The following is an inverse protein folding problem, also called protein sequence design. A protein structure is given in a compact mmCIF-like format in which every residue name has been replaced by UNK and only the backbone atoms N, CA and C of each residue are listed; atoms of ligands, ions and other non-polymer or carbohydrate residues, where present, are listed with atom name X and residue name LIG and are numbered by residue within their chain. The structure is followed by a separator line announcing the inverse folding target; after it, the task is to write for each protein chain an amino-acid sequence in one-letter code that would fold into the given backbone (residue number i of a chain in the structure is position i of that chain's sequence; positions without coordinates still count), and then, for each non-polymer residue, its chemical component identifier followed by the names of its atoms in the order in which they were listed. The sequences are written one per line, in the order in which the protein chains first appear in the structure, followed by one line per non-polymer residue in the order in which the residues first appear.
data_IF_033721753323
#
_entry.id   IF_033721753323
#
_cell.length_a   1.000
_cell.length_b   1.000
_cell.length_c   1.000
_cell.angle_alpha   90.00
_cell.angle_beta   90.00
_cell.angle_gamma   90.00
#
_symmetry.space_group_name_H-M   'P 1'
#
loop_
_entity.id
_entity.type
_entity.pdbx_description
1 polymer ?
#
# COMPACT_ATOMS: atom_id res chain seq x y z
N UNK A 1 -1.21 -43.95 -2.24
CA UNK A 1 -2.21 -43.27 -1.28
C UNK A 1 -1.97 -41.46 -1.89
N UNK A 2 -2.73 -41.17 -2.75
CA UNK A 2 -3.00 -39.93 -3.40
C UNK A 2 -3.29 -38.87 -2.27
N UNK A 3 -2.34 -38.11 -2.35
CA UNK A 3 -3.25 -36.79 -1.30
C UNK A 3 -4.70 -35.35 -2.48
N UNK A 4 -5.24 -35.36 -1.26
CA UNK A 4 -6.41 -34.62 -2.02
C UNK A 4 -6.11 -33.45 -2.17
N UNK A 5 -5.97 -32.79 -3.08
CA UNK A 5 -5.91 -31.48 -3.78
C UNK A 5 -7.15 -30.89 -4.06
N UNK A 6 -7.51 -30.05 -2.47
CA UNK A 6 -8.38 -29.21 -2.69
C UNK A 6 -8.21 -27.75 -2.53
N UNK A 7 -7.67 -26.64 -2.85
CA UNK A 7 -7.35 -25.73 -2.72
C UNK A 7 -8.32 -24.61 -2.70
N UNK A 8 -9.10 -24.26 -1.87
CA UNK A 8 -10.06 -23.91 -2.10
C UNK A 8 -10.60 -22.63 -2.72
N UNK A 9 -11.09 -22.47 -3.61
CA UNK A 9 -11.76 -21.46 -4.94
C UNK A 9 -11.75 -20.03 -3.67
N UNK A 10 -11.18 -19.20 -3.76
CA UNK A 10 -11.86 -17.69 -2.87
C UNK A 10 -13.19 -17.21 -3.22
N UNK A 11 -14.03 -17.68 -2.34
CA UNK A 11 -15.37 -17.45 -2.23
C UNK A 11 -15.31 -15.73 -1.99
N UNK A 12 -16.40 -15.19 -2.66
CA UNK A 12 -16.84 -13.69 -2.63
C UNK A 12 -17.61 -13.88 -1.41
N UNK A 13 -16.60 -12.60 -0.50
CA UNK A 13 -17.57 -12.46 0.78
C UNK A 13 -19.02 -11.72 0.91
N UNK A 14 -19.92 -12.54 1.11
CA UNK A 14 -21.00 -12.04 1.16
C UNK A 14 -21.05 -10.42 1.90
N UNK A 15 -21.80 -9.88 1.37
CA UNK A 15 -21.67 -8.59 1.96
C UNK A 15 -22.48 -7.88 3.32
N UNK A 16 -23.01 -9.27 3.52
CA UNK A 16 -23.27 -9.69 5.04
C UNK A 16 -22.18 -9.41 5.92
N UNK A 17 -20.93 -9.94 5.57
CA UNK A 17 -19.60 -10.43 6.33
C UNK A 17 -18.80 -9.37 6.69
N UNK A 18 -19.31 -8.41 5.89
CA UNK A 18 -18.32 -6.91 6.42
C UNK A 18 -18.83 -6.41 7.33
N UNK A 19 -19.93 -6.29 7.67
CA UNK A 19 -20.81 -5.64 9.14
C UNK A 19 -20.46 -6.44 10.39
N UNK A 20 -19.98 -7.55 10.55
CA UNK A 20 -19.41 -8.13 11.32
C UNK A 20 -18.24 -8.47 11.73
N UNK A 21 -17.59 -7.50 11.02
CA UNK A 21 -15.48 -6.68 11.71
C UNK A 21 -15.53 -6.38 13.00
N UNK A 22 -15.02 -7.92 13.94
CA UNK A 22 -14.61 -7.66 14.94
C UNK A 22 -13.66 -6.53 14.96
N UNK A 23 -13.68 -5.55 15.84
CA UNK A 23 -13.32 -4.21 16.33
C UNK A 23 -11.58 -4.32 16.32
N UNK A 24 -11.65 -5.61 17.20
CA UNK A 24 -10.02 -6.02 17.64
C UNK A 24 -9.36 -6.32 16.65
N UNK A 25 -9.60 -6.47 15.58
CA UNK A 25 -8.97 -7.58 14.20
C UNK A 25 -8.13 -6.60 13.08
N UNK A 26 -8.84 -4.92 13.33
CA UNK A 26 -8.89 -4.11 11.81
C UNK A 26 -8.07 -2.56 12.62
N UNK A 27 -7.18 -2.34 12.11
CA UNK A 27 -6.53 -0.84 12.95
C UNK A 27 -6.97 0.06 12.22
N UNK A 28 -8.12 -0.05 11.35
CA UNK A 28 -8.91 1.07 11.00
C UNK A 28 -9.71 0.81 9.76
N UNK A 29 -10.99 1.62 9.19
CA UNK A 29 -11.46 1.23 8.30
C UNK A 29 -12.19 2.59 7.48
N UNK A 30 -12.21 2.66 6.80
CA UNK A 30 -13.76 4.15 6.14
C UNK A 30 -14.02 3.64 4.47
N UNK A 31 -15.08 4.21 3.99
CA UNK A 31 -15.43 4.17 2.82
C UNK A 31 -15.37 5.22 1.72
N UNK A 32 -14.64 5.43 0.85
CA UNK A 32 -13.59 6.31 -0.21
C UNK A 32 -14.73 6.33 -0.73
N UNK A 33 -14.40 7.56 -1.66
CA UNK A 33 -15.82 8.51 -2.14
C UNK A 33 -15.81 7.89 -3.51
N UNK A 34 -15.58 6.39 -4.14
CA UNK A 34 -15.55 5.65 -4.94
C UNK A 34 -16.66 4.98 -4.54
N UNK A 35 -16.79 4.75 -3.42
CA UNK A 35 -17.87 3.05 -2.85
C UNK A 35 -16.88 2.19 -2.24
N UNK A 36 -15.97 2.28 -2.69
CA UNK A 36 -14.94 1.04 -2.05
C UNK A 36 -14.66 0.82 -0.58
N UNK A 37 -14.82 -0.08 0.38
CA UNK A 37 -14.44 0.05 1.48
C UNK A 37 -13.06 0.11 2.05
N UNK A 38 -12.25 1.16 2.28
CA UNK A 38 -10.68 0.54 2.96
C UNK A 38 -10.38 -0.20 4.10
N UNK A 39 -10.03 -1.39 4.29
CA UNK A 39 -9.87 -1.53 5.42
C UNK A 39 -7.91 -1.75 5.89
N UNK A 40 -7.45 -1.19 7.12
CA UNK A 40 -5.97 -1.16 7.28
C UNK A 40 -5.95 -1.86 8.52
N UNK A 41 -5.22 -3.37 8.01
CA UNK A 41 -5.00 -4.28 9.55
C UNK A 41 -3.20 -4.99 9.41
N UNK A 42 -2.91 -5.66 10.34
CA UNK A 42 -1.83 -6.35 10.75
C UNK A 42 -2.46 -7.94 9.56
N UNK A 43 -1.26 -8.74 8.83
CA UNK A 43 -1.80 -9.58 8.23
C UNK A 43 -2.54 -10.63 9.44
N UNK A 44 -2.01 -10.90 10.16
CA UNK A 44 -2.49 -11.56 11.20
C UNK A 44 -3.34 -11.62 11.84
N UNK A 45 -3.70 -10.35 12.35
CA UNK A 45 -5.31 -10.15 12.41
C UNK A 45 -6.74 -10.37 10.88
N UNK A 46 -6.36 -9.90 10.34
CA UNK A 46 -7.02 -10.40 8.67
C UNK A 46 -6.61 -11.17 7.88
N UNK A 47 -5.85 -12.74 7.94
CA UNK A 47 -5.45 -13.34 7.10
C UNK A 47 -6.01 -13.68 5.75
N UNK A 48 -8.00 -13.62 5.90
CA UNK A 48 -8.31 -13.44 4.81
C UNK A 48 -8.14 -12.55 3.42
N UNK A 49 -8.07 -10.97 4.22
CA UNK A 49 -7.79 -9.91 3.15
C UNK A 49 -6.39 -10.04 3.09
N UNK A 50 -5.56 -10.61 4.01
CA UNK A 50 -3.89 -10.78 3.51
C UNK A 50 -3.69 -11.60 2.04
N UNK A 51 -4.45 -12.88 2.05
CA UNK A 51 -4.52 -13.57 1.05
C UNK A 51 -5.31 -13.05 -0.17
N UNK A 52 -6.24 -12.70 -0.53
CA UNK A 52 -6.97 -11.70 -1.25
C UNK A 52 -6.42 -10.39 -1.59
N UNK A 53 -5.62 -9.47 -0.95
CA UNK A 53 -4.59 -8.67 -1.22
C UNK A 53 -3.11 -9.47 -1.89
N UNK A 54 -2.59 -10.44 -1.77
CA UNK A 54 -1.48 -11.23 -1.90
C UNK A 54 -2.27 -12.11 -3.38
N UNK A 55 -3.02 -12.70 -3.58
CA UNK A 55 -3.82 -12.42 -4.97
C UNK A 55 -3.49 -11.75 -5.84
N UNK A 56 -4.09 -10.41 -5.71
CA UNK A 56 -4.37 -9.38 -6.77
C UNK A 56 -3.11 -9.06 -7.12
N UNK A 57 -2.36 -8.71 -5.57
CA UNK A 57 -0.70 -8.23 -6.05
C UNK A 57 -0.04 -9.09 -7.08
N UNK A 58 -0.16 -10.90 -6.88
CA UNK A 58 -0.01 -11.61 -7.88
C UNK A 58 -0.06 -11.53 -9.19
N UNK A 59 -1.30 -11.59 -9.23
CA UNK A 59 -2.09 -10.95 -10.69
C UNK A 59 -1.79 -10.07 -11.78
N UNK A 60 -1.75 -8.47 -10.60
CA UNK A 60 -1.11 -7.78 -11.05
C UNK A 60 0.26 -7.52 -11.21
N UNK A 61 0.95 -7.78 -11.06
CA UNK A 61 2.42 -8.23 -11.57
C UNK A 61 2.51 -9.50 -12.52
N UNK A 62 2.32 -10.19 -12.75
CA UNK A 62 2.20 -11.15 -13.55
C UNK A 62 1.72 -10.34 -15.23
N UNK A 63 0.63 -9.89 -14.58
CA UNK A 63 0.07 -8.82 -16.01
C UNK A 63 0.70 -7.84 -16.59
N UNK A 64 1.97 -6.98 -15.61
CA UNK A 64 3.21 -6.32 -15.98
C UNK A 64 4.45 -7.32 -16.20
N UNK A 65 3.91 -8.54 -16.44
CA UNK A 65 5.44 -9.18 -16.36
C UNK A 65 6.44 -9.28 -15.98
N UNK A 66 6.49 -9.28 -14.49
CA UNK A 66 7.49 -9.01 -13.29
C UNK A 66 7.19 -9.67 -12.04
N UNK A 67 6.27 -10.28 -12.21
CA UNK A 67 5.87 -11.33 -10.73
C UNK A 67 7.01 -11.92 -10.36
N UNK A 68 8.35 -11.81 -10.57
CA UNK A 68 9.43 -12.32 -9.56
C UNK A 68 9.98 -10.96 -8.84
N UNK A 69 9.18 -9.99 -9.05
CA UNK A 69 9.56 -8.54 -8.29
C UNK A 69 8.81 -8.43 -7.06
N UNK A 70 7.68 -9.27 -7.32
CA UNK A 70 6.78 -9.35 -5.77
C UNK A 70 7.85 -10.15 -4.66
N UNK A 71 8.31 -11.21 -4.88
CA UNK A 71 8.93 -12.38 -4.26
C UNK A 71 7.66 -12.64 -2.82
N UNK A 72 6.64 -13.34 -3.71
CA UNK A 72 5.63 -13.80 -3.06
C UNK A 72 5.78 -15.08 -2.30
N UNK A 73 6.90 -15.74 -2.04
CA UNK A 73 7.19 -16.70 -0.56
C UNK A 73 7.85 -15.97 -0.07
N UNK A 74 8.30 -15.03 -0.04
CA UNK A 74 8.92 -14.59 0.61
C UNK A 74 7.84 -13.45 1.94
N UNK A 75 7.11 -13.25 1.30
CA UNK A 75 6.22 -11.99 1.92
C UNK A 75 4.57 -12.67 2.13
N UNK A 76 4.39 -14.30 1.73
CA UNK A 76 2.96 -14.76 1.98
C UNK A 76 2.48 -15.10 3.53
N UNK A 77 3.90 -15.48 4.40
CA UNK A 77 3.49 -15.66 5.61
C UNK A 77 2.91 -14.06 6.77
N UNK A 78 3.34 -13.09 6.19
CA UNK A 78 2.83 -11.52 6.31
C UNK A 78 4.25 -11.33 7.65
N UNK A 79 5.19 -12.06 7.79
CA UNK A 79 6.01 -11.53 9.06
C UNK A 79 6.71 -10.38 8.64
N UNK A 80 6.92 -9.97 7.27
CA UNK A 80 7.80 -9.01 6.76
C UNK A 80 6.81 -7.50 6.58
N UNK A 81 5.32 -7.96 6.94
CA UNK A 81 4.77 -6.42 7.05
C UNK A 81 4.36 -6.35 8.23
N UNK A 82 4.34 -5.42 8.12
CA UNK A 82 3.35 -4.48 9.96
C UNK A 82 2.36 -3.98 9.75
N UNK A 83 1.86 -3.57 8.62
CA UNK A 83 0.98 -3.49 7.83
C UNK A 83 0.06 -3.34 6.61
N UNK A 84 -1.05 -4.02 6.18
CA UNK A 84 -1.57 -3.61 4.63
C UNK A 84 -2.71 -2.93 4.81
N UNK A 85 -3.09 -2.33 3.39
CA UNK A 85 -4.33 -1.37 3.38
C UNK A 85 -4.78 -2.37 1.56
N UNK A 86 -6.33 -2.59 1.85
CA UNK A 86 -6.67 -3.14 1.02
C UNK A 86 -8.06 -1.83 0.31
N UNK A 87 -8.61 -1.85 -0.39
CA UNK A 87 -9.67 -1.47 -1.08
C UNK A 87 -11.19 -2.47 -1.65
N UNK A 88 -11.81 -2.91 -0.83
CA UNK A 88 -12.76 -3.77 -1.10
C UNK A 88 -13.83 -3.54 -1.46
N UNK A 89 -14.56 -3.92 -2.86
CA UNK A 89 -15.71 -3.59 -3.63
C UNK A 89 -16.93 -3.90 -3.12
N UNK A 90 -18.21 -3.23 -3.49
CA UNK A 90 -19.30 -3.76 -3.28
C UNK A 90 -19.99 -5.49 -3.51
N UNK A 91 -18.87 -6.36 -4.05
CA UNK A 91 -19.12 -7.43 -4.37
C UNK A 91 -18.02 -8.33 -3.15
N UNK A 92 -17.23 -7.35 -2.65
CA UNK A 92 -16.49 -8.38 -1.48
C UNK A 92 -15.07 -8.83 -2.33
N UNK A 93 -14.69 -8.26 -3.51
CA UNK A 93 -13.58 -8.45 -4.29
C UNK A 93 -12.74 -7.32 -3.25
N UNK A 94 -11.52 -7.73 -3.26
CA UNK A 94 -10.10 -6.68 -3.15
C UNK A 94 -9.44 -6.08 -4.19
N UNK A 95 -9.66 -5.08 -4.68
CA UNK A 95 -9.51 -4.70 -5.87
C UNK A 95 -8.40 -3.37 -5.99
N UNK A 96 -7.80 -3.45 -5.16
CA UNK A 96 -6.34 -2.33 -4.06
C UNK A 96 -5.53 -2.74 -3.62
N UNK A 97 -4.19 -2.04 -3.21
CA UNK A 97 -4.06 -2.29 -1.65
C UNK A 97 -2.82 -2.02 -2.01
N UNK A 98 -1.77 -2.63 -0.74
CA UNK A 98 -0.21 -2.41 -0.81
C UNK A 98 -0.25 -2.17 0.61
N UNK A 99 1.56 -2.99 0.73
CA UNK A 99 1.83 -3.49 2.02
C UNK A 99 3.12 -2.29 2.50
N UNK A 100 2.82 -2.23 3.65
CA UNK A 100 4.41 -1.78 4.52
C UNK A 100 4.68 -2.54 5.68
N UNK A 101 6.23 -2.38 5.04
CA UNK A 101 7.21 -3.49 6.22
C UNK A 101 7.28 -2.61 7.13
N UNK A 102 7.64 -3.04 8.20
CA UNK A 102 7.88 -2.92 9.53
C UNK A 102 8.97 -1.87 9.51
N UNK A 103 9.40 -0.76 10.53
CA UNK A 103 9.65 0.27 10.74
C UNK A 103 11.55 0.23 10.56
N UNK A 104 12.46 0.44 10.05
CA UNK A 104 13.56 0.24 9.45
C UNK A 104 14.70 0.11 11.21
N UNK A 105 14.93 -1.09 11.65
CA UNK A 105 16.06 -0.93 12.49
C UNK A 105 17.22 -0.40 11.83
N UNK A 106 17.72 -0.88 11.05
CA UNK A 106 19.15 -0.51 10.13
C UNK A 106 19.33 -0.91 8.70
N UNK A 107 19.76 -0.01 8.42
CA UNK A 107 20.10 0.20 6.96
C UNK A 107 20.11 -1.50 5.98
N UNK A 108 20.88 -1.90 6.60
CA UNK A 108 21.27 -3.57 6.07
C UNK A 108 19.94 -4.29 5.75
N UNK A 109 18.52 -3.87 6.05
CA UNK A 109 17.60 -4.35 6.19
C UNK A 109 16.20 -3.53 5.12
N UNK A 110 16.98 -2.80 4.43
CA UNK A 110 15.84 -1.95 3.77
C UNK A 110 16.08 -2.98 2.20
N UNK A 111 15.15 -2.97 1.68
CA UNK A 111 14.55 -3.97 0.29
C UNK A 111 14.74 -2.93 -0.69
N UNK A 112 14.37 -1.35 -0.80
CA UNK A 112 15.20 -0.49 -1.54
C UNK A 112 17.11 -0.43 -1.86
N UNK A 113 17.60 -0.87 -0.65
CA UNK A 113 19.16 -0.90 -0.85
C UNK A 113 19.23 -2.38 -1.56
N UNK A 114 18.79 -3.38 -1.26
CA UNK A 114 19.09 -4.89 -2.09
C UNK A 114 18.28 -4.47 -3.99
N UNK A 115 17.22 -3.37 -3.90
CA UNK A 115 17.25 -3.49 -5.00
C UNK A 115 17.80 -2.78 -6.23
N UNK A 116 18.53 -2.05 -5.25
CA UNK A 116 19.71 -0.73 -5.97
C UNK A 116 21.55 -1.23 -5.83
N UNK A 117 21.34 -3.29 -5.33
CA UNK A 117 22.66 -3.71 -4.90
C UNK A 117 23.29 -3.26 -6.80
N UNK A 118 24.66 -2.90 -6.10
CA UNK A 118 25.01 -2.42 -7.49
C UNK A 118 25.37 -1.33 -8.58
N UNK A 119 23.99 -1.04 -8.10
CA UNK A 119 23.74 0.44 -9.45
C UNK A 119 23.94 1.58 -8.89
N UNK A 120 23.99 2.41 -9.75
CA UNK A 120 24.01 4.18 -9.72
C UNK A 120 23.16 4.19 -8.38
N UNK A 121 23.62 5.22 -7.64
CA UNK A 121 22.37 5.91 -6.48
C UNK A 121 22.79 4.92 -5.50
N UNK A 122 23.30 4.06 -5.33
CA UNK A 122 22.98 2.96 -4.09
C UNK A 122 23.75 3.87 -2.58
N UNK A 123 24.70 4.61 -2.81
CA UNK A 123 25.25 5.34 -1.85
C UNK A 123 24.51 6.32 -1.06
N UNK A 124 23.87 6.98 -2.36
CA UNK A 124 22.72 8.28 -1.90
C UNK A 124 21.52 7.81 -1.34
N UNK A 125 20.85 6.15 -1.88
CA UNK A 125 19.93 5.97 -0.87
C UNK A 125 20.58 5.58 0.58
N UNK A 126 21.95 5.13 0.71
CA UNK A 126 22.15 4.51 1.65
C UNK A 126 22.36 5.89 2.91
N UNK A 127 22.74 6.76 2.31
CA UNK A 127 23.24 8.28 3.19
C UNK A 127 21.81 8.84 3.59
N UNK A 128 20.37 8.77 2.42
CA UNK A 128 19.11 9.10 2.80
C UNK A 128 18.94 8.18 3.61
N UNK A 129 18.59 7.35 4.04
CA UNK A 129 18.14 6.35 5.03
C UNK A 129 18.94 6.80 5.83
N UNK A 130 20.28 6.88 6.33
CA UNK A 130 21.19 7.05 7.34
C UNK A 130 20.30 8.19 8.15
N UNK A 131 20.09 9.42 7.16
CA UNK A 131 19.98 10.52 7.63
C UNK A 131 18.48 10.58 8.16
N UNK A 132 17.65 9.30 7.78
CA UNK A 132 16.28 9.67 8.04
C UNK A 132 15.74 8.74 9.54
N UNK A 133 16.95 7.61 9.62
CA UNK A 133 16.11 6.23 10.52
C UNK A 133 16.18 6.56 11.56
N UNK A 134 16.77 7.69 12.59
CA UNK A 134 16.46 8.10 14.03
C UNK A 134 14.71 8.37 13.73
N UNK A 135 14.15 9.14 12.83
CA UNK A 135 12.76 9.65 12.98
C UNK A 135 12.05 8.80 12.55
N UNK A 136 12.42 7.25 11.94
CA UNK A 136 11.77 6.54 11.63
C UNK A 136 11.48 6.51 10.41
N UNK A 137 11.57 5.06 9.17
CA UNK A 137 11.73 4.78 8.21
C UNK A 137 10.68 3.96 7.99
N UNK A 138 9.65 3.59 6.91
CA UNK A 138 9.07 2.69 6.86
C UNK A 138 9.18 2.62 4.81
N UNK A 139 9.04 1.51 4.58
CA UNK A 139 9.23 0.72 3.27
C UNK A 139 7.64 0.41 2.86
N UNK A 140 7.28 0.95 1.94
CA UNK A 140 5.55 0.93 0.98
C UNK A 140 6.20 0.31 -0.32
N UNK A 141 5.47 -1.80 0.31
CA UNK A 141 5.65 -2.36 -1.01
C UNK A 141 4.69 -2.73 -1.99
N UNK A 142 4.61 -3.43 -2.89
CA UNK A 142 4.02 -4.17 -3.70
C UNK A 142 2.24 -3.72 -3.67
N UNK A 143 2.32 -2.15 -4.52
CA UNK A 143 1.11 -1.41 -4.30
C UNK A 143 0.77 -1.76 -5.53
N UNK A 144 -0.64 -2.24 -5.76
CA UNK A 144 -1.62 -2.09 -7.35
C UNK A 144 -3.19 -1.87 -7.22
N UNK A 145 -3.68 -1.69 -8.21
CA UNK A 145 -4.99 -1.25 -8.49
C UNK A 145 -5.55 -2.31 -9.55
N UNK A 146 -6.52 -2.89 -9.45
CA UNK A 146 -6.69 -3.58 -10.41
C UNK A 146 -7.31 -2.63 -11.54
N UNK A 147 -7.44 -3.12 -13.13
CA UNK A 147 -7.79 -2.71 -14.09
C UNK A 147 -8.78 -2.35 -14.74
N UNK A 148 -10.03 -3.49 -13.93
CA UNK A 148 -11.10 -3.74 -14.31
C UNK A 148 -11.90 -2.96 -13.08
N UNK A 149 -11.59 -2.13 -12.01
CA UNK A 149 -12.16 -1.61 -11.30
C UNK A 149 -12.79 -0.04 -11.48
N UNK A 150 -14.10 -0.06 -11.49
CA UNK A 150 -14.90 1.39 -11.79
C UNK A 150 -14.19 2.85 -10.40
N UNK A 151 -14.35 3.96 -11.21
CA UNK A 151 -13.91 4.57 -10.19
C UNK A 151 -12.46 4.72 -10.14
N UNK A 152 -11.35 3.98 -11.09
CA UNK A 152 -9.42 3.67 -10.98
C UNK A 152 -9.24 5.07 -10.78
N UNK A 153 -9.31 6.26 -10.88
CA UNK A 153 -8.62 7.28 -10.89
C UNK A 153 -9.06 7.59 -9.34
N UNK A 154 -10.01 8.28 -8.81
CA UNK A 154 -10.35 8.33 -7.33
C UNK A 154 -9.47 7.29 -6.65
N UNK A 155 -9.81 6.08 -7.06
CA UNK A 155 -9.41 4.71 -5.57
C UNK A 155 -7.78 4.92 -5.71
N UNK A 156 -7.32 4.94 -7.11
CA UNK A 156 -5.66 5.76 -7.10
C UNK A 156 -5.13 6.25 -5.75
N UNK A 157 -5.76 7.59 -6.36
CA UNK A 157 -5.60 9.08 -5.72
C UNK A 157 -5.49 8.19 -4.02
N UNK A 158 -6.98 7.59 -3.49
CA UNK A 158 -6.71 7.18 -1.80
C UNK A 158 -5.92 5.94 -1.65
N UNK A 159 -5.60 5.12 -2.52
CA UNK A 159 -4.03 4.20 -2.05
C UNK A 159 -2.91 5.38 -2.49
N UNK A 160 -2.91 6.72 -2.52
CA UNK A 160 -1.78 6.88 -2.41
C UNK A 160 -1.54 8.05 -1.55
N UNK A 161 -2.76 8.22 -0.63
CA UNK A 161 -2.83 8.78 0.56
C UNK A 161 -2.44 7.70 1.45
N UNK A 162 -2.93 5.88 1.61
CA UNK A 162 -2.23 5.04 2.44
C UNK A 162 -1.14 5.03 2.89
N UNK A 163 -0.17 5.99 2.19
CA UNK A 163 1.36 5.75 2.28
C UNK A 163 1.42 6.86 3.79
N UNK A 164 0.82 8.10 3.60
CA UNK A 164 0.44 9.03 4.49
C UNK A 164 0.15 8.42 5.87
N UNK A 165 -1.15 7.55 5.74
CA UNK A 165 -1.84 6.73 6.56
C UNK A 165 -0.96 5.79 7.49
N UNK A 166 -0.06 4.97 6.34
CA UNK A 166 0.82 4.29 7.26
C UNK A 166 1.48 4.83 8.31
N UNK A 167 2.04 6.12 7.49
CA UNK A 167 3.69 6.86 8.58
C UNK A 167 2.60 6.99 10.06
N UNK A 168 1.11 7.97 9.88
CA UNK A 168 0.51 7.93 10.72
C UNK A 168 0.69 7.39 12.15
N UNK A 169 -0.33 5.84 11.47
CA UNK A 169 -0.41 4.54 12.38
C UNK A 169 0.50 4.13 12.72
N UNK A 170 1.47 4.10 11.91
CA UNK A 170 3.21 3.15 12.67
C UNK A 170 4.17 4.54 13.49
N UNK A 171 4.15 5.63 13.75
CA UNK A 171 4.14 6.42 14.40
C UNK A 171 5.67 6.76 13.44
N UNK A 172 6.09 7.22 12.28
CA UNK A 172 7.51 7.27 11.36
C UNK A 172 6.85 8.26 10.98
N UNK A 173 8.02 9.20 10.88
CA UNK A 173 7.93 10.41 9.99
C UNK A 173 8.16 10.15 8.75
N UNK A 174 8.91 9.46 7.75
CA UNK A 174 9.44 8.58 6.96
C UNK A 174 9.16 7.78 6.12
N UNK A 175 8.35 8.00 5.06
CA UNK A 175 8.07 6.47 4.09
C UNK A 175 8.96 6.36 2.85
N UNK A 176 9.74 5.74 2.25
CA UNK A 176 10.21 5.40 1.05
C UNK A 176 9.74 4.10 0.45
N UNK A 177 9.79 4.52 -0.94
CA UNK A 177 9.24 3.92 -1.97
C UNK A 177 9.59 3.82 -3.36
N UNK A 178 9.87 2.45 -4.05
CA UNK A 178 10.18 2.54 -5.45
C UNK A 178 9.38 2.41 -6.48
N UNK A 179 9.51 2.81 -7.46
CA UNK A 179 8.08 2.82 -8.42
C UNK A 179 8.75 3.29 -10.06
N UNK A 180 8.18 2.42 -10.76
CA UNK A 180 8.28 2.42 -12.13
C UNK A 180 7.71 4.08 -13.37
N UNK A 181 8.62 4.37 -13.68
CA UNK A 181 8.54 6.16 -13.85
C UNK A 181 6.80 6.54 -14.27
N UNK A 182 6.23 5.41 -15.04
CA UNK A 182 4.67 5.77 -15.29
C UNK A 182 3.74 5.75 -14.17
N UNK A 183 4.31 5.32 -12.91
CA UNK A 183 3.27 5.58 -11.44
C UNK A 183 4.04 6.51 -10.94
N UNK A 184 4.58 6.86 -10.77
CA UNK A 184 5.66 8.50 -10.26
C UNK A 184 4.75 9.32 -10.06
N UNK A 185 3.50 10.08 -10.81
CA UNK A 185 2.85 11.25 -10.83
C UNK A 185 1.46 10.70 -9.88
N UNK A 186 1.53 9.63 -9.82
CA UNK A 186 0.36 9.32 -8.83
C UNK A 186 0.69 9.27 -7.78
N UNK A 187 1.96 8.62 -7.39
CA UNK A 187 2.43 8.98 -5.70
C UNK A 187 3.16 10.53 -5.49
N UNK A 188 3.15 10.88 -6.21
CA UNK A 188 3.33 12.30 -6.04
C UNK A 188 2.21 13.17 -5.62
N UNK A 189 1.14 12.57 -6.36
CA UNK A 189 -0.27 13.30 -5.79
C UNK A 189 -0.61 13.09 -3.71
N UNK A 190 -0.33 12.28 -3.15
CA UNK A 190 0.11 12.32 -1.66
C UNK A 190 1.14 12.36 -1.07
N UNK A 191 1.66 13.51 -1.84
CA UNK A 191 3.20 13.98 -1.40
C UNK A 191 4.88 13.66 -1.20
N UNK A 192 4.66 12.73 -2.30
CA UNK A 192 6.24 11.93 -2.88
C UNK A 192 6.78 12.79 -3.71
N UNK A 193 8.33 12.47 -3.19
CA UNK A 193 9.28 13.35 -3.65
C UNK A 193 10.53 12.38 -4.38
N UNK A 194 10.31 12.99 -5.34
CA UNK A 194 11.69 11.85 -6.29
C UNK A 194 13.12 12.28 -5.70
N UNK A 195 13.87 10.95 -5.25
CA UNK A 195 14.85 11.67 -4.83
C UNK A 195 15.78 11.70 -5.96
N UNK A 196 15.81 13.17 -6.39
CA UNK A 196 16.92 13.76 -7.21
C UNK A 196 18.54 13.83 -7.59
N UNK A 197 18.66 13.18 -6.20
CA UNK A 197 20.24 12.48 -6.26
C UNK A 197 20.29 11.20 -6.74
N UNK A 198 19.17 10.70 -6.44
CA UNK A 198 19.14 8.64 -7.02
C UNK A 198 18.88 8.70 -8.68
N UNK A 199 19.93 8.35 -9.06
CA UNK A 199 19.66 7.72 -10.85
C UNK A 199 18.51 6.68 -10.78
N UNK A 200 17.43 6.90 -11.78
CA UNK A 200 16.61 5.98 -12.47
C UNK A 200 17.25 4.66 -12.62
N UNK A 201 16.64 3.40 -12.15
CA UNK A 201 17.29 2.47 -12.93
C UNK A 201 16.33 1.59 -13.96
N UNK A 202 16.95 0.55 -14.07
CA UNK A 202 16.02 -0.58 -14.89
C UNK A 202 15.91 -1.47 -13.58
N UNK A 203 14.62 -1.60 -13.51
CA UNK A 203 14.54 -2.85 -12.50
C UNK A 203 12.84 -2.90 -12.70
N UNK A 204 12.48 -3.99 -11.85
CA UNK A 204 13.07 -5.12 -12.50
C UNK A 204 13.83 -5.73 -13.30
N UNK A 205 13.34 -5.41 -14.35
CA UNK A 205 14.11 -5.38 -15.95
C UNK A 205 14.19 -4.16 -16.46
N UNK A 206 14.65 -4.45 -17.69
CA UNK A 206 14.76 -2.82 -18.78
C UNK A 206 13.81 -2.00 -19.14
N UNK A 207 12.66 -3.28 -19.13
CA UNK A 207 11.35 -2.47 -19.53
C UNK A 207 10.49 -1.18 -18.84
N UNK A 208 11.38 -1.10 -17.30
CA UNK A 208 11.49 -0.51 -16.40
C UNK A 208 11.83 0.62 -16.01
N UNK A 209 12.22 2.02 -16.37
CA UNK A 209 13.02 2.77 -15.58
C UNK A 209 12.08 3.40 -14.06
N UNK A 210 12.87 2.55 -12.87
CA UNK A 210 12.19 2.64 -11.59
C UNK A 210 13.07 3.82 -10.84
N UNK A 211 12.58 4.55 -10.17
CA UNK A 211 12.77 5.57 -9.23
C UNK A 211 12.06 5.59 -7.61
N UNK A 212 13.03 6.18 -7.29
CA UNK A 212 13.10 6.17 -5.20
C UNK A 212 12.41 7.48 -5.09
N UNK A 213 10.99 7.21 -4.27
CA UNK A 213 10.72 8.42 -3.77
C UNK A 213 10.19 8.08 -2.09
N UNK A 214 10.51 9.53 -1.79
CA UNK A 214 10.37 9.75 -0.31
C UNK A 214 9.19 10.35 0.31
N UNK A 215 8.06 10.12 1.05
CA UNK A 215 7.38 11.24 2.29
C UNK A 215 8.01 11.43 3.29
N UNK A 216 7.88 12.84 3.71
CA UNK A 216 8.15 13.34 4.93
C UNK A 216 6.41 13.84 5.31
N UNK A 217 6.09 13.03 6.37
CA UNK A 217 4.94 13.23 6.93
C UNK A 217 4.94 14.79 7.43
N UNK A 218 5.82 15.33 7.76
CA UNK A 218 6.11 16.80 8.72
C UNK A 218 5.99 17.72 7.33
N UNK A 219 5.48 17.95 6.11
CA UNK A 219 6.04 18.52 5.00
C UNK A 219 4.41 18.03 4.11
N UNK A 220 3.54 17.08 4.60
CA UNK A 220 2.68 16.53 3.58
C UNK A 220 1.96 17.60 2.81
N UNK A 221 0.96 18.81 3.93
CA UNK A 221 0.43 19.80 3.50
C UNK A 221 0.92 20.56 2.80
N UNK A 222 2.26 20.82 2.42
CA UNK A 222 3.07 21.63 1.48
C UNK A 222 3.36 21.54 0.55
N UNK A 223 3.19 20.31 0.23
CA UNK A 223 3.28 19.19 -1.43
C UNK A 223 1.80 18.32 -1.89
N UNK A 224 0.78 18.08 -1.20
CA UNK A 224 -0.39 18.09 -1.73
C UNK A 224 -1.22 19.29 -2.48
N UNK A 225 -2.32 18.84 -3.08
CA UNK A 225 -2.97 20.14 -3.14
C UNK A 225 -4.10 19.85 -2.28
N UNK A 226 -5.09 21.08 -2.41
CA UNK A 226 -5.70 21.08 -1.53
C UNK A 226 -6.92 19.94 -1.19
N UNK A 227 -7.77 19.96 -2.02
CA UNK A 227 -8.54 18.57 -2.18
C UNK A 227 -7.28 17.47 -1.62
N UNK A 228 -6.91 16.68 -2.05
CA UNK A 228 -5.90 15.81 -1.21
C UNK A 228 -5.70 16.29 -0.15
N UNK A 229 -5.43 17.44 0.63
CA UNK A 229 -5.23 17.73 1.86
C UNK A 229 -6.59 17.55 2.79
N UNK A 230 -7.98 18.11 2.49
CA UNK A 230 -8.64 17.76 3.05
C UNK A 230 -9.47 15.88 3.15
N UNK A 231 -8.86 15.20 1.73
CA UNK A 231 -9.21 13.94 1.76
C UNK A 231 -8.80 13.65 2.57
N UNK A 232 -7.24 13.53 3.10
CA UNK A 232 -6.54 13.00 4.14
C UNK A 232 -7.09 13.23 5.01
N UNK A 233 -7.55 14.34 5.69
CA UNK A 233 -7.70 15.24 6.94
C UNK A 233 -9.09 14.25 7.07
N UNK A 234 -10.05 14.20 6.36
CA UNK A 234 -11.40 13.46 6.76
C UNK A 234 -10.91 11.67 6.85
N UNK A 235 -10.12 11.08 6.16
CA UNK A 235 -9.71 9.67 6.17
C UNK A 235 -9.41 9.36 7.35
N UNK A 236 -8.04 10.42 7.73
CA UNK A 236 -7.88 10.38 9.11
C UNK A 236 -8.72 10.80 10.46
N UNK A 237 -9.78 11.35 10.18
CA UNK A 237 -10.34 11.48 11.39
C UNK A 237 -11.82 10.42 11.10
N UNK A 238 -11.84 9.56 10.43
CA UNK A 238 -12.84 8.20 10.24
C UNK A 238 -11.72 7.18 10.83
N UNK A 239 -10.37 7.35 10.68
CA UNK A 239 -9.80 5.73 10.98
C UNK A 239 -9.30 6.11 12.89
N UNK A 240 -9.12 7.22 13.21
CA UNK A 240 -9.06 7.71 14.38
C UNK A 240 -10.84 7.92 15.46
N UNK A 241 -11.64 7.26 14.53
CA UNK A 241 -13.23 7.39 15.11
C UNK A 241 -13.76 8.46 15.74
N UNK A 242 -13.13 9.71 15.00
CA UNK A 242 -13.54 11.13 15.77
C UNK A 242 -14.61 11.62 14.48
N UNK A 243 -15.15 10.45 13.57
CA UNK A 243 -15.92 10.60 12.79
C UNK A 243 -16.84 9.46 12.28
N UNK A 244 -18.19 9.12 12.53
CA UNK A 244 -18.68 8.22 12.42
C UNK A 244 -18.76 7.50 10.77
N UNK A 245 -18.75 5.97 10.61
CA UNK A 245 -18.46 5.61 9.48
C UNK A 245 -20.22 5.82 9.29
N UNK A 246 -20.14 6.46 8.17
CA UNK A 246 -21.77 6.72 7.08
C UNK A 246 -21.93 5.62 6.47
N UNK A 247 -22.44 4.36 6.55
CA UNK A 247 -22.95 3.50 5.72
C UNK A 247 -23.87 4.07 4.46
N UNK A 248 -23.13 4.10 3.13
CA UNK A 248 -23.83 4.05 1.82
C UNK A 248 -24.92 2.93 1.69
N UNK A 249 -26.03 3.52 2.11
CA UNK A 249 -27.66 2.85 2.04
C UNK A 249 -27.14 2.99 0.97
N UNK A 250 -27.22 1.87 0.42
CA UNK A 250 -27.82 0.91 -1.10
C UNK A 250 -29.11 1.85 -1.44
N UNK A 251 -29.18 2.94 -2.36
CA UNK A 251 -30.86 3.19 -2.83
C UNK A 251 -30.89 2.19 -3.63
N UNK A 252 -32.05 0.81 -2.91
CA UNK A 252 -32.53 0.18 -4.08
C UNK A 252 -33.57 0.88 -4.41
N UNK A 253 -33.70 1.14 -5.80
CA UNK A 253 -34.76 1.79 -6.62
C UNK A 253 -35.37 0.71 -7.75
#
# INVERSE_FOLDING_TARGET
MPFPSSVPSPAALAAGDLACLSTDAVVGSFVEPGGHTVVIAEPGARPDLWAAYLHGARESYRQHGVESALEFEQIRDGRSTALFAVAVDDTGRVVAGLRVQPRLARLEKATVLREWAGRPGTAEIRAGLALRLSSGVVEVRAVWVARDVAHRGPLTATVARLFVHAMDLLQVRFAVCTAAAHAVTRWQTSGGVVAADVPAVAYPDERYRTMVLWWDRTRVAELVSADQYDALTRESDLLAGRLPVVPVLSSVA
#
